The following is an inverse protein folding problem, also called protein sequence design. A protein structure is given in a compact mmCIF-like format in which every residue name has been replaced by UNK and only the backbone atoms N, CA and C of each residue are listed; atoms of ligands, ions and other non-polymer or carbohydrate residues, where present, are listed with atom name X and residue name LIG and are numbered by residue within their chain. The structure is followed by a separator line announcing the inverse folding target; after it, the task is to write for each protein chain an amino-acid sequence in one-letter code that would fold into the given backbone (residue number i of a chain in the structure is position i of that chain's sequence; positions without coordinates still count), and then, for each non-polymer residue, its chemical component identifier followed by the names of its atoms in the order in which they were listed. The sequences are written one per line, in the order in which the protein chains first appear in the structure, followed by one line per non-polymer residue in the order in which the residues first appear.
data_IF_173778530129
#
_entry.id   IF_173778530129
#
_cell.length_a   1.000
_cell.length_b   1.000
_cell.length_c   1.000
_cell.angle_alpha   90.00
_cell.angle_beta   90.00
_cell.angle_gamma   90.00
#
_symmetry.space_group_name_H-M   'P 1'
#
loop_
_entity.id
_entity.type
_entity.pdbx_description
1 polymer ?
#
# COMPACT_ATOMS: atom_id res chain seq x y z
N UNK A 1 -10.31 -8.89 -5.53
CA UNK A 1 -8.94 -10.06 -5.50
C UNK A 1 -9.21 -11.30 -4.90
N UNK A 2 -10.04 -12.04 -6.11
CA UNK A 2 -10.69 -13.43 -6.41
C UNK A 2 -10.01 -14.15 -5.04
N UNK A 3 -10.87 -14.23 -4.41
CA UNK A 3 -10.78 -15.39 -2.99
C UNK A 3 -9.99 -16.83 -3.00
N UNK A 4 -9.73 -17.40 -4.25
CA UNK A 4 -9.11 -18.29 -5.04
C UNK A 4 -7.87 -18.50 -5.33
N UNK A 5 -7.19 -17.36 -5.38
CA UNK A 5 -5.96 -17.10 -5.72
C UNK A 5 -5.59 -16.18 -4.23
N UNK A 6 -4.02 -17.11 -3.90
CA UNK A 6 -3.23 -16.36 -2.94
C UNK A 6 -2.09 -15.27 -3.16
N UNK A 7 -2.33 -14.33 -3.33
CA UNK A 7 -1.85 -13.22 -3.61
C UNK A 7 -1.35 -12.85 -2.37
N UNK A 8 -0.61 -12.60 -1.92
CA UNK A 8 -0.36 -12.76 -0.39
C UNK A 8 -0.43 -11.36 0.06
N UNK A 9 1.04 -10.53 -1.30
CA UNK A 9 1.20 -9.57 -0.59
C UNK A 9 1.52 -8.88 -1.57
N UNK A 10 0.97 -7.18 -1.94
CA UNK A 10 1.04 -6.13 -2.62
C UNK A 10 2.15 -5.15 -1.85
N UNK A 11 3.13 -4.50 -2.31
CA UNK A 11 4.07 -3.91 -1.43
C UNK A 11 4.74 -3.02 -3.24
N UNK A 12 5.33 -1.51 -2.19
CA UNK A 12 6.24 -0.53 -3.10
C UNK A 12 6.90 -1.00 -3.61
N UNK A 13 7.54 -0.91 -4.92
CA UNK A 13 8.70 -1.40 -5.74
C UNK A 13 9.87 -0.91 -4.81
N UNK A 14 9.72 0.68 -4.85
CA UNK A 14 10.50 1.63 -4.09
C UNK A 14 11.50 0.68 -2.83
N UNK A 15 10.61 0.23 -2.26
CA UNK A 15 11.14 -0.81 -0.95
C UNK A 15 12.17 -2.31 -1.48
N UNK A 16 12.08 -2.69 -2.51
CA UNK A 16 12.40 -3.84 -2.82
C UNK A 16 13.84 -3.62 -3.96
N UNK A 17 13.25 -2.72 -5.02
CA UNK A 17 14.38 -2.51 -6.34
C UNK A 17 15.89 -2.86 -6.06
N UNK A 18 16.54 -2.56 -4.47
CA UNK A 18 17.83 -2.99 -4.90
C UNK A 18 18.28 -4.19 -3.68
N UNK A 19 16.60 -4.56 -3.23
CA UNK A 19 17.08 -5.89 -2.45
C UNK A 19 17.83 -7.28 -3.44
N UNK A 20 18.78 -8.24 -2.41
CA UNK A 20 19.10 -9.28 -3.17
C UNK A 20 17.92 -10.26 -1.95
N UNK A 21 17.21 -10.48 -1.46
CA UNK A 21 16.33 -10.61 -0.86
C UNK A 21 15.40 -9.93 -0.03
N UNK A 22 13.88 -10.74 -0.18
CA UNK A 22 13.19 -9.80 0.45
C UNK A 22 12.39 -10.87 1.74
N UNK A 23 12.08 -10.23 2.65
CA UNK A 23 10.93 -11.16 4.02
C UNK A 23 10.52 -10.38 4.22
N UNK A 24 9.36 -11.29 4.22
CA UNK A 24 8.32 -10.63 5.48
C UNK A 24 8.03 -10.89 6.58
N UNK A 25 7.50 -10.37 7.38
CA UNK A 25 7.66 -10.94 9.19
C UNK A 25 6.35 -10.29 9.17
N UNK A 26 5.47 -12.04 10.18
CA UNK A 26 4.09 -11.74 10.59
C UNK A 26 4.03 -11.17 11.74
N UNK A 27 2.91 -10.96 12.01
CA UNK A 27 2.40 -10.43 13.53
C UNK A 27 3.02 -11.31 14.60
N UNK A 28 2.98 -12.78 14.50
CA UNK A 28 4.24 -13.98 15.18
C UNK A 28 5.14 -13.60 15.34
N UNK A 29 6.07 -12.68 14.87
CA UNK A 29 7.29 -12.38 14.58
C UNK A 29 8.19 -13.39 13.36
N UNK A 30 7.83 -14.20 13.18
CA UNK A 30 8.05 -15.09 12.30
C UNK A 30 8.75 -14.38 10.89
N UNK A 31 9.29 -14.42 10.41
CA UNK A 31 10.04 -14.16 9.50
C UNK A 31 9.91 -14.87 8.00
N UNK A 32 9.50 -14.62 6.86
CA UNK A 32 9.58 -15.74 5.56
C UNK A 32 10.32 -15.09 4.70
N UNK A 33 11.22 -15.78 3.80
CA UNK A 33 11.71 -15.38 2.38
C UNK A 33 10.30 -15.54 1.36
N UNK A 34 10.52 -14.41 0.77
CA UNK A 34 9.15 -14.39 -0.42
C UNK A 34 10.33 -13.68 -1.60
N UNK A 35 9.26 -14.34 -2.73
CA UNK A 35 9.40 -14.37 -4.29
C UNK A 35 8.76 -13.22 -4.73
N UNK A 36 10.24 -12.59 -5.19
CA UNK A 36 9.04 -11.31 -6.12
C UNK A 36 8.72 -11.48 -7.65
N UNK A 37 7.34 -11.70 -7.45
CA UNK A 37 6.77 -12.15 -9.00
C UNK A 37 6.52 -11.35 -10.18
N UNK A 38 6.41 -9.81 -9.42
CA UNK A 38 6.17 -9.12 -10.54
C UNK A 38 6.27 -6.85 -9.85
N UNK A 39 6.97 -6.33 -10.59
CA UNK A 39 7.17 -5.21 -10.31
C UNK A 39 7.16 -4.08 -11.07
N UNK A 40 6.51 -2.67 -10.77
CA UNK A 40 6.43 -1.55 -12.03
C UNK A 40 6.52 -0.62 -11.62
N UNK A 41 8.02 0.18 -11.49
CA UNK A 41 8.06 1.48 -11.29
C UNK A 41 7.76 2.33 -11.53
N UNK A 42 6.78 2.33 -12.73
CA UNK A 42 6.07 3.13 -12.98
C UNK A 42 4.34 4.03 -11.75
N UNK A 43 4.40 2.74 -11.87
CA UNK A 43 3.09 3.24 -10.22
C UNK A 43 3.60 2.94 -8.81
N UNK A 44 4.83 2.54 -8.71
CA UNK A 44 5.70 1.47 -7.17
C UNK A 44 4.95 0.76 -7.08
N UNK A 45 4.13 -0.08 -7.83
CA UNK A 45 3.70 -1.34 -7.55
C UNK A 45 4.43 -2.99 -7.31
N UNK A 46 4.81 -3.96 -6.02
CA UNK A 46 5.31 -4.89 -6.22
C UNK A 46 4.56 -6.17 -5.76
N UNK A 47 4.42 -7.37 -6.64
CA UNK A 47 3.56 -8.39 -6.19
C UNK A 47 4.72 -9.25 -5.37
N UNK A 48 4.83 -9.50 -4.46
CA UNK A 48 5.57 -10.80 -3.37
C UNK A 48 4.53 -12.02 -3.19
N UNK A 49 4.78 -13.25 -3.22
CA UNK A 49 4.40 -14.61 -2.91
C UNK A 49 4.94 -15.05 -1.98
N UNK A 50 4.14 -15.28 -0.74
CA UNK A 50 4.58 -15.98 0.23
C UNK A 50 4.02 -17.64 0.04
N UNK A 51 4.55 -18.44 0.67
CA UNK A 51 4.10 -19.39 1.12
C UNK A 51 3.38 -19.69 2.15
N UNK A 52 2.84 -18.69 3.38
CA UNK A 52 2.08 -19.13 3.90
C UNK A 52 0.92 -18.22 3.72
N UNK A 53 -0.38 -19.00 3.78
CA UNK A 53 -1.82 -18.28 3.16
C UNK A 53 -2.22 -17.07 4.58
N UNK A 54 -2.34 -16.36 4.04
CA UNK A 54 -2.74 -15.40 4.45
C UNK A 54 -3.77 -14.77 4.67
N UNK A 55 -4.50 -14.01 5.52
CA UNK A 55 -6.22 -13.69 5.29
C UNK A 55 -6.40 -12.35 4.36
N UNK A 56 -7.13 -12.56 3.26
CA UNK A 56 -7.27 -11.47 2.45
C UNK A 56 -7.79 -10.47 3.09
N UNK A 57 -7.28 -8.89 2.72
CA UNK A 57 -8.56 -7.93 3.35
C UNK A 57 -9.58 -7.74 2.16
N UNK A 58 -10.64 -7.10 2.15
CA UNK A 58 -11.28 -7.27 1.21
C UNK A 58 -11.19 -5.58 0.55
N UNK A 59 -11.43 -5.60 -0.34
CA UNK A 59 -11.42 -4.45 -1.25
C UNK A 59 -12.74 -3.63 -1.11
N UNK A 60 -12.57 -2.71 -1.22
CA UNK A 60 -14.23 -1.58 -0.87
C UNK A 60 -14.24 -1.33 -2.36
N UNK A 61 -16.08 -1.60 -2.45
CA UNK A 61 -16.78 -1.15 -3.54
C UNK A 61 -17.43 0.13 -3.65
N UNK A 62 -17.14 0.85 -2.36
CA UNK A 62 -17.71 2.18 -2.39
C UNK A 62 -16.90 2.97 -3.06
N UNK A 63 -18.12 4.22 -3.48
CA UNK A 63 -17.21 5.28 -3.55
C UNK A 63 -16.45 5.98 -2.67
N UNK A 64 -15.25 6.28 -2.67
CA UNK A 64 -14.68 6.78 -1.93
C UNK A 64 -15.01 8.43 -1.96
N UNK A 65 -15.15 9.45 -1.26
CA UNK A 65 -15.66 10.83 -1.11
C UNK A 65 -14.51 11.63 -0.06
N UNK A 66 -14.53 12.36 -0.47
CA UNK A 66 -14.15 13.68 0.70
C UNK A 66 -14.24 13.85 2.07
N UNK A 67 -13.77 13.82 3.28
CA UNK A 67 -14.22 13.90 4.39
C UNK A 67 -14.69 12.37 5.00
N UNK A 68 -14.25 11.03 4.18
CA UNK A 68 -14.45 10.20 4.77
C UNK A 68 -13.41 9.57 6.28
N UNK A 69 -13.35 8.55 6.84
CA UNK A 69 -12.85 8.24 7.48
C UNK A 69 -12.06 7.25 7.29
N UNK A 70 -10.53 7.31 7.31
CA UNK A 70 -9.79 6.25 6.97
C UNK A 70 -8.53 6.01 7.95
N UNK A 71 -8.04 4.65 7.91
CA UNK A 71 -6.84 4.41 8.53
C UNK A 71 -6.09 3.58 8.07
N UNK A 72 -4.81 3.66 8.39
CA UNK A 72 -3.61 2.61 8.15
C UNK A 72 -3.06 1.83 9.11
N UNK A 73 -2.88 0.68 8.86
CA UNK A 73 -1.92 0.24 9.42
C UNK A 73 -0.38 -0.21 9.43
N UNK A 74 0.55 0.26 9.81
CA UNK A 74 2.02 0.57 9.46
C UNK A 74 2.82 0.30 10.65
N UNK A 75 4.07 -0.18 10.35
CA UNK A 75 4.89 -0.60 11.07
C UNK A 75 5.99 0.82 11.53
N UNK A 76 5.55 2.43 11.74
CA UNK A 76 5.96 3.45 11.90
C UNK A 76 7.50 3.25 12.45
N UNK A 77 8.11 3.96 11.84
CA UNK A 77 9.51 3.80 12.81
C UNK A 77 10.20 2.48 13.84
N UNK A 78 9.41 1.66 13.21
CA UNK A 78 10.17 -0.09 13.52
C UNK A 78 9.25 -0.30 14.89
N UNK A 79 8.68 0.59 15.49
CA UNK A 79 8.08 0.14 16.85
C UNK A 79 7.10 -0.73 16.73
N UNK A 80 6.95 -1.63 15.78
CA UNK A 80 6.04 -2.17 15.75
C UNK A 80 4.44 -1.82 15.41
N UNK A 81 3.42 -2.96 15.04
CA UNK A 81 1.93 -2.51 14.24
C UNK A 81 1.72 -0.99 15.22
N UNK A 82 1.37 -0.38 14.05
CA UNK A 82 0.50 1.16 14.72
C UNK A 82 -0.74 1.19 13.62
N UNK A 83 -1.96 1.50 14.19
CA UNK A 83 -2.88 2.35 13.77
C UNK A 83 -2.81 3.67 13.37
N UNK A 84 -2.87 4.51 12.45
CA UNK A 84 -3.21 5.54 12.22
C UNK A 84 -4.66 6.21 11.65
N UNK A 85 -5.24 7.26 12.12
CA UNK A 85 -6.56 7.46 11.26
C UNK A 85 -6.09 8.70 10.77
N UNK A 86 -7.01 8.99 10.00
CA UNK A 86 -7.95 10.34 9.41
C UNK A 86 -8.71 10.83 8.25
N UNK A 87 -9.11 11.29 7.69
CA UNK A 87 -9.71 11.32 6.36
C UNK A 87 -9.64 11.56 5.37
N UNK A 88 -10.40 11.72 4.53
CA UNK A 88 -9.86 11.58 2.64
C UNK A 88 -9.67 12.72 2.62
N UNK A 89 -8.70 13.63 2.06
CA UNK A 89 -8.33 15.18 2.40
C UNK A 89 -8.22 14.85 0.32
N UNK A 90 -8.42 14.24 -0.06
CA UNK A 90 -7.92 14.56 -1.54
C UNK A 90 -8.12 13.71 -2.34
N UNK A 91 -8.79 13.69 -3.88
CA UNK A 91 -8.92 12.41 -4.63
C UNK A 91 -8.23 12.66 -5.98
N UNK A 92 -8.04 12.04 -6.53
CA UNK A 92 -7.69 11.98 -8.07
C UNK A 92 -6.53 12.65 -8.15
N UNK A 93 -5.40 12.34 -7.26
CA UNK A 93 -3.85 13.32 -7.30
C UNK A 93 -3.21 12.48 -8.07
N UNK A 94 -2.96 13.29 -9.02
CA UNK A 94 -1.68 13.48 -10.16
C UNK A 94 -0.85 14.03 -10.69
N UNK A 95 0.33 14.02 -11.06
CA UNK A 95 1.34 14.70 -11.21
C UNK A 95 2.20 15.69 -10.09
N UNK A 96 2.32 14.76 -8.94
CA UNK A 96 2.63 15.29 -7.80
C UNK A 96 4.55 14.85 -7.93
N UNK A 97 4.95 13.89 -9.09
CA UNK A 97 6.25 13.85 -9.40
C UNK A 97 7.27 12.74 -8.39
N UNK A 98 5.92 12.36 -7.73
CA UNK A 98 6.35 10.93 -7.23
C UNK A 98 6.88 9.50 -8.03
N UNK A 99 5.60 9.27 -8.62
CA UNK A 99 6.01 8.22 -9.90
C UNK A 99 5.17 8.55 -11.08
N UNK A 100 6.18 7.95 -12.23
CA UNK A 100 5.41 8.30 -13.50
C UNK A 100 3.91 7.79 -13.98
N UNK A 101 3.15 7.07 -13.11
CA UNK A 101 2.04 7.27 -13.47
C UNK A 101 1.47 7.33 -12.10
N UNK A 102 0.28 8.32 -11.65
CA UNK A 102 -0.28 8.48 -10.30
C UNK A 102 -1.52 8.50 -10.59
N UNK A 103 -2.23 8.01 -9.35
CA UNK A 103 -3.66 7.98 -8.86
C UNK A 103 -3.81 7.58 -7.49
N UNK A 104 -3.54 8.84 -6.87
CA UNK A 104 -3.14 9.21 -5.36
C UNK A 104 -4.53 9.35 -4.72
N UNK A 105 -4.89 8.89 -3.06
CA UNK A 105 -5.86 9.73 -2.20
C UNK A 105 -4.87 10.28 -1.44
N UNK A 106 -5.60 11.09 -1.41
CA UNK A 106 -4.66 12.20 -0.05
C UNK A 106 -5.01 12.06 1.52
N UNK A 107 -4.33 11.91 2.41
CA UNK A 107 -4.97 12.00 3.45
C UNK A 107 -4.17 12.78 4.58
N UNK A 108 -5.24 12.95 5.70
CA UNK A 108 -4.25 13.49 6.86
C UNK A 108 -3.84 12.50 8.31
N UNK A 109 -4.25 11.12 7.51
CA UNK A 109 -3.63 10.17 8.68
C UNK A 109 -2.29 10.38 8.76
N UNK A 110 -1.89 10.07 9.71
CA UNK A 110 -0.16 10.35 10.08
C UNK A 110 0.86 9.00 9.32
N UNK A 111 1.46 9.42 8.07
CA UNK A 111 2.40 8.20 7.98
C UNK A 111 3.83 8.45 8.09
N UNK A 112 4.68 7.81 8.34
CA UNK A 112 6.10 8.03 9.30
C UNK A 112 6.50 6.86 8.26
N UNK A 113 7.90 7.08 8.00
CA UNK A 113 8.81 6.32 7.61
C UNK A 113 8.88 4.41 8.25
N UNK A 114 8.76 3.70 7.44
CA UNK A 114 8.32 2.35 7.72
C UNK A 114 6.76 2.06 7.32
N UNK A 115 5.80 2.95 7.36
CA UNK A 115 4.91 3.03 6.96
C UNK A 115 4.11 3.16 5.37
N UNK A 116 4.97 3.03 4.43
CA UNK A 116 5.22 2.40 3.36
C UNK A 116 4.81 1.35 3.06
N UNK A 117 3.97 1.21 1.48
CA UNK A 117 3.45 -0.42 1.44
C UNK A 117 2.17 -0.61 2.63
N UNK A 118 1.61 0.12 3.25
CA UNK A 118 0.54 -0.61 4.67
C UNK A 118 -0.46 -0.04 3.74
N UNK A 119 -1.40 -0.81 4.75
CA UNK A 119 -2.95 -0.95 3.74
C UNK A 119 -3.66 0.17 4.44
N UNK A 120 -4.28 1.55 3.54
CA UNK A 120 -4.85 2.08 3.73
C UNK A 120 -6.41 1.97 3.42
N UNK A 121 -7.60 2.04 4.55
CA UNK A 121 -8.60 0.98 4.77
C UNK A 121 -9.83 2.42 5.22
N UNK A 122 -10.87 1.71 4.95
CA UNK A 122 -12.01 2.74 5.07
C UNK A 122 -12.40 2.15 6.44
N UNK A 123 -13.38 2.91 7.41
CA UNK A 123 -14.22 2.50 8.69
C UNK A 123 -14.68 1.10 8.52
N UNK A 124 -14.99 0.68 7.48
CA UNK A 124 -15.48 -1.14 7.64
C UNK A 124 -14.21 -1.61 7.31
N UNK A 125 -13.17 -1.24 7.30
CA UNK A 125 -11.66 -2.22 7.22
C UNK A 125 -11.44 -2.47 6.45
N UNK A 126 -12.56 -1.92 5.22
CA UNK A 126 -11.79 -2.67 3.64
C UNK A 126 -10.79 -1.78 3.36
N UNK A 127 -9.84 -2.96 2.30
CA UNK A 127 -8.93 -1.92 1.05
C UNK A 127 -9.27 -0.64 0.29
N UNK A 128 -8.65 0.94 0.28
CA UNK A 128 -9.07 1.35 -0.50
C UNK A 128 -8.05 2.19 -1.08
N UNK A 129 -6.55 1.38 -0.89
CA UNK A 129 -5.74 2.23 -1.28
C UNK A 129 -4.55 1.69 -0.65
N UNK A 130 -2.94 1.60 -1.16
CA UNK A 130 -1.47 1.69 -0.30
C UNK A 130 -0.52 2.81 0.16
N UNK A 131 -0.35 3.31 1.06
CA UNK A 131 0.43 3.80 1.27
C UNK A 131 2.06 3.72 0.69
N UNK A 132 2.09 5.24 -0.14
CA UNK A 132 3.18 5.24 -1.35
C UNK A 132 4.20 6.07 -0.24
N UNK A 133 3.79 7.71 0.06
CA UNK A 133 4.80 9.21 -0.07
C UNK A 133 3.74 9.75 0.62
N UNK A 134 4.66 11.03 1.44
CA UNK A 134 4.67 12.03 2.35
C UNK A 134 5.08 12.90 1.45
N UNK A 135 4.52 13.87 1.64
CA UNK A 135 4.78 15.69 0.26
C UNK A 135 5.95 15.98 0.97
N UNK A 136 6.55 16.15 2.14
CA UNK A 136 7.75 16.62 2.91
C UNK A 136 8.53 15.18 2.88
N UNK A 137 9.02 14.54 2.03
CA UNK A 137 10.44 13.83 1.42
C UNK A 137 11.49 14.44 1.60
N UNK A 138 11.96 15.51 2.23
CA UNK A 138 13.31 16.06 2.26
C UNK A 138 13.44 16.60 3.68
N UNK A 139 12.28 16.32 4.68
CA UNK A 139 11.87 17.05 5.91
C UNK A 139 11.71 15.42 7.52
N UNK A 140 11.39 14.01 6.26
CA UNK A 140 10.82 13.30 7.05
C UNK A 140 9.80 13.59 8.35
N UNK A 141 8.72 14.86 8.17
CA UNK A 141 8.09 15.15 8.96
C UNK A 141 6.92 15.16 8.43
N UNK A 142 5.51 14.13 8.93
CA UNK A 142 4.18 14.42 8.63
C UNK A 142 3.56 15.82 9.32
N UNK A 143 3.61 16.40 7.74
CA UNK A 143 2.94 17.66 7.91
C UNK A 143 1.26 17.90 7.85
N UNK A 144 0.68 16.31 7.34
CA UNK A 144 -1.04 16.45 7.45
C UNK A 144 -0.91 16.24 5.87
N UNK A 145 -0.27 15.92 5.03
CA UNK A 145 -0.20 15.83 3.42
C UNK A 145 0.13 14.41 2.99
N UNK A 146 -0.23 13.61 3.28
CA UNK A 146 -0.01 12.14 2.97
C UNK A 146 -0.58 11.49 2.12
N UNK A 147 0.03 10.45 1.11
CA UNK A 147 -0.90 9.83 -0.05
C UNK A 147 -0.75 8.61 -0.02
N UNK A 148 -1.51 7.92 -0.41
CA UNK A 148 -1.71 6.25 -0.78
C UNK A 148 -2.68 6.01 -2.46
N UNK A 149 -1.62 4.95 -3.22
CA UNK A 149 -2.08 4.65 -4.09
C UNK A 149 -3.39 3.95 -4.29
N UNK A 150 -4.30 4.53 -4.60
CA UNK A 150 -5.67 4.21 -4.97
C UNK A 150 -5.82 2.60 -5.45
N UNK A 151 -6.70 2.20 -4.83
CA UNK A 151 -7.17 0.95 -5.16
C UNK A 151 -7.50 0.25 -6.31
N UNK A 152 -8.11 1.40 -7.57
CA UNK A 152 -8.58 1.34 -8.89
C UNK A 152 -6.88 1.46 -9.29
N UNK A 153 -6.20 1.87 -8.89
CA UNK A 153 -4.45 1.85 -9.79
C UNK A 153 -4.20 0.57 -9.73
N UNK A 154 -4.23 -0.02 -8.31
CA UNK A 154 -3.78 -1.29 -7.97
C UNK A 154 -4.41 -2.60 -8.84
N UNK A 155 -5.70 -2.34 -8.67
CA UNK A 155 -6.60 -3.36 -9.59
C UNK A 155 -6.18 -3.20 -10.89
N UNK A 156 -6.24 -2.17 -11.98
CA UNK A 156 -5.92 -2.01 -13.36
C UNK A 156 -4.68 -2.49 -13.25
N UNK A 157 -3.49 -2.44 -12.24
CA UNK A 157 -1.94 -3.07 -12.13
C UNK A 157 -2.12 -4.60 -12.50
N UNK A 158 -2.69 -5.17 -11.29
CA UNK A 158 -3.02 -6.84 -11.10
C UNK A 158 -4.23 -7.31 -12.19
N UNK A 159 -5.15 -6.31 -12.78
CA UNK A 159 -5.71 -7.43 -14.27
C UNK A 159 -4.71 -7.00 -15.35
N UNK A 160 -3.93 -6.30 -15.59
CA UNK A 160 -2.77 -5.79 -16.98
C UNK A 160 -2.28 -7.47 -16.68
N UNK A 161 -1.78 -7.76 -15.55
CA UNK A 161 -1.00 -9.06 -14.96
C UNK A 161 -1.11 -9.91 -14.99
N UNK A 162 -2.23 -10.32 -14.64
CA UNK A 162 -3.03 -11.32 -14.49
C UNK A 162 -2.82 -13.08 -14.68
N UNK A 163 -1.97 -12.64 -15.73
CA UNK A 163 -1.65 -14.33 -16.50
C UNK A 163 -0.44 -14.54 -16.25
N UNK A 164 0.41 -13.38 -15.56
CA UNK A 164 1.53 -13.62 -14.94
C UNK A 164 1.69 -14.02 -13.11
N UNK A 165 0.80 -13.72 -12.46
CA UNK A 165 0.88 -14.19 -11.18
C UNK A 165 0.23 -15.28 -10.74
N UNK A 166 0.16 -16.22 -11.62
CA UNK A 166 -0.52 -17.56 -11.59
C UNK A 166 0.39 -18.49 -10.55
#
# INVERSE_FOLDING_TARGET
IDSKKSISDVSNFELIKNAKIVEIRNYDNKSEKVDVILTDFKTDIAILKSKNKGQSVPVSKKKIKYGNEVCLIGNSFGLGQSLSCGIVSGLNRTRLGFNPIEDFIQTDAAVNPGASGAPLLNKEGQLIGMVDAIYTKQADIDAGVNFAIDIKLIEKFLNKYASQIK
#
